data_IF_750899932844
#
_entry.id   IF_750899932844
#
_cell.length_a   1.000
_cell.length_b   1.000
_cell.length_c   1.000
_cell.angle_alpha   90.00
_cell.angle_beta   90.00
_cell.angle_gamma   90.00
#
_symmetry.space_group_name_H-M   'P 1'
#
loop_
_entity.id
_entity.type
_entity.pdbx_description
1 polymer ?
#
# COMPACT_ATOMS: atom_id res chain seq x y z
N UNK A 1 23.80 -10.62 -2.44
CA UNK A 1 24.10 -9.29 -1.72
C UNK A 1 25.27 -9.71 -0.91
N UNK A 2 25.88 -8.52 -0.28
CA UNK A 2 26.61 -7.77 0.57
C UNK A 2 25.76 -8.58 1.95
N UNK A 3 26.15 -8.62 2.91
CA UNK A 3 25.45 -9.21 3.97
C UNK A 3 25.33 -7.21 4.78
N UNK A 4 24.01 -7.39 5.30
CA UNK A 4 24.35 -5.74 6.37
C UNK A 4 25.81 -5.28 6.98
N UNK A 5 27.16 -6.21 7.60
CA UNK A 5 27.51 -5.66 8.38
C UNK A 5 28.83 -5.38 6.94
N UNK A 6 29.23 -5.94 6.22
CA UNK A 6 29.95 -5.98 4.72
C UNK A 6 29.21 -4.57 3.75
N UNK A 7 27.83 -4.84 4.05
CA UNK A 7 27.70 -3.16 3.19
C UNK A 7 28.13 -2.04 4.12
N UNK A 8 27.06 -2.13 5.41
CA UNK A 8 27.71 -0.71 6.28
C UNK A 8 29.18 -0.40 6.52
N UNK A 9 30.10 -1.58 6.26
CA UNK A 9 31.64 -1.44 5.97
C UNK A 9 32.68 -1.20 5.20
N UNK A 10 31.71 -1.05 3.78
CA UNK A 10 32.24 -1.01 2.95
C UNK A 10 33.18 -2.11 2.42
N UNK A 11 32.63 -3.30 2.82
CA UNK A 11 33.74 -4.81 2.61
C UNK A 11 32.84 -5.17 1.49
N UNK A 12 33.97 -6.24 0.83
CA UNK A 12 33.66 -7.09 -0.29
C UNK A 12 32.93 -8.79 0.87
N UNK A 13 31.97 -9.07 0.19
CA UNK A 13 30.80 -9.97 0.84
C UNK A 13 31.23 -11.13 0.06
N UNK A 14 32.16 -12.35 0.07
CA UNK A 14 31.97 -13.33 -0.88
C UNK A 14 31.91 -14.55 0.17
N UNK A 15 31.13 -15.41 -0.17
CA UNK A 15 30.14 -16.41 0.55
C UNK A 15 31.05 -17.84 -0.74
N UNK A 16 31.38 -18.98 0.52
CA UNK A 16 32.22 -19.77 0.05
C UNK A 16 31.16 -20.96 0.17
N UNK A 17 30.03 -21.36 -0.41
CA UNK A 17 29.15 -22.56 0.12
C UNK A 17 29.50 -23.33 0.03
N UNK A 18 30.75 -24.28 -0.46
CA UNK A 18 30.96 -25.43 0.43
C UNK A 18 31.70 -25.65 1.73
N UNK A 19 32.08 -24.55 2.00
CA UNK A 19 32.17 -24.39 3.43
C UNK A 19 31.25 -23.87 4.56
N UNK A 20 30.50 -22.66 3.91
CA UNK A 20 29.90 -22.02 4.99
C UNK A 20 28.82 -21.41 4.26
N UNK A 21 27.99 -21.27 4.85
CA UNK A 21 26.65 -20.12 4.19
C UNK A 21 26.48 -18.64 4.87
N UNK A 22 27.58 -18.26 5.64
CA UNK A 22 28.36 -17.14 6.41
C UNK A 22 29.40 -16.93 4.93
N UNK A 23 29.28 -15.22 5.18
CA UNK A 23 30.26 -14.72 4.34
C UNK A 23 32.12 -14.80 4.79
N UNK A 24 32.76 -14.83 4.19
CA UNK A 24 34.13 -15.19 4.23
C UNK A 24 34.89 -13.99 5.76
N UNK A 25 34.01 -12.92 5.16
CA UNK A 25 34.64 -11.47 5.82
C UNK A 25 33.84 -11.48 7.80
N UNK A 26 32.77 -12.27 7.81
CA UNK A 26 32.07 -12.30 9.10
C UNK A 26 32.56 -13.41 9.47
N UNK A 27 33.09 -14.56 9.07
CA UNK A 27 33.69 -15.76 9.76
C UNK A 27 35.09 -15.30 10.33
N UNK A 28 35.91 -14.34 9.58
CA UNK A 28 36.87 -13.75 10.29
C UNK A 28 36.80 -13.35 11.35
N UNK A 29 35.39 -12.14 11.57
CA UNK A 29 34.93 -11.28 12.74
C UNK A 29 34.43 -11.79 13.83
N UNK A 30 33.88 -13.09 13.29
CA UNK A 30 32.86 -13.68 14.45
C UNK A 30 31.47 -12.87 14.67
N UNK A 31 31.09 -12.11 13.49
CA UNK A 31 29.87 -12.03 13.56
C UNK A 31 28.67 -12.60 13.09
N UNK A 32 27.50 -12.54 12.81
CA UNK A 32 26.13 -13.00 11.97
C UNK A 32 26.13 -11.95 11.02
N UNK A 33 25.62 -13.22 9.62
CA UNK A 33 26.05 -13.13 8.57
C UNK A 33 24.15 -12.76 7.79
N UNK A 34 23.68 -11.83 7.63
CA UNK A 34 22.41 -11.61 7.17
C UNK A 34 21.91 -11.70 5.70
N UNK A 35 22.95 -11.80 5.42
CA UNK A 35 23.00 -11.63 3.38
C UNK A 35 22.74 -13.52 3.18
N UNK A 36 22.45 -14.46 4.11
CA UNK A 36 22.25 -15.52 3.86
C UNK A 36 20.38 -15.81 3.72
N UNK A 37 20.09 -14.84 4.65
CA UNK A 37 18.15 -15.30 4.83
C UNK A 37 17.79 -13.95 4.04
N UNK A 38 18.60 -12.42 3.79
CA UNK A 38 18.30 -11.01 2.95
C UNK A 38 17.00 -12.00 2.10
N UNK A 39 16.55 -12.59 1.14
CA UNK A 39 15.68 -13.23 -0.26
C UNK A 39 15.06 -13.91 0.62
N UNK A 40 15.39 -15.18 1.48
CA UNK A 40 13.75 -15.32 2.19
C UNK A 40 13.14 -14.29 2.31
N UNK A 41 13.44 -13.32 3.29
CA UNK A 41 12.98 -12.16 4.23
C UNK A 41 12.41 -11.17 3.27
N UNK A 42 12.90 -10.82 2.29
CA UNK A 42 12.62 -10.35 1.52
C UNK A 42 10.75 -10.52 0.63
N UNK A 43 11.18 -12.12 0.22
CA UNK A 43 10.06 -13.05 -0.13
C UNK A 43 8.98 -13.04 0.87
N UNK A 44 9.34 -12.99 1.66
CA UNK A 44 8.21 -13.05 2.72
C UNK A 44 7.79 -11.61 3.61
N UNK A 45 8.57 -10.76 3.19
CA UNK A 45 8.09 -9.31 3.44
C UNK A 45 6.98 -9.26 2.07
N UNK A 46 7.88 -9.49 0.94
CA UNK A 46 6.39 -9.48 0.21
C UNK A 46 5.34 -10.07 -0.28
N UNK A 47 5.17 -11.19 0.23
CA UNK A 47 4.21 -11.76 0.45
C UNK A 47 3.40 -12.02 1.56
N UNK A 48 3.81 -11.02 2.48
CA UNK A 48 2.58 -10.59 3.79
C UNK A 48 2.25 -9.20 3.03
N UNK A 49 3.23 -8.31 2.84
CA UNK A 49 2.01 -7.28 2.06
C UNK A 49 1.14 -7.09 0.94
N UNK A 50 1.54 -8.82 0.10
CA UNK A 50 0.53 -8.50 -1.09
C UNK A 50 -1.38 -8.54 -0.36
N UNK A 51 -1.57 -9.46 0.65
CA UNK A 51 -3.43 -9.23 1.18
C UNK A 51 -3.66 -8.20 1.64
N UNK A 52 -2.90 -7.07 2.18
CA UNK A 52 -2.93 -5.85 2.43
C UNK A 52 -3.03 -4.77 1.57
N UNK A 53 -2.08 -5.34 0.01
CA UNK A 53 -1.90 -4.52 -0.62
C UNK A 53 -3.57 -4.98 -1.98
N UNK A 54 -4.14 -5.58 -1.69
CA UNK A 54 -5.62 -6.22 -2.37
C UNK A 54 -6.76 -5.99 -1.20
N UNK A 55 -6.66 -5.55 0.25
CA UNK A 55 -7.69 -5.19 0.63
C UNK A 55 -7.70 -3.89 0.74
N UNK A 56 -6.65 -2.87 0.60
CA UNK A 56 -6.34 -1.15 0.36
C UNK A 56 -7.58 -1.36 -1.30
N UNK A 57 -6.96 -2.23 -2.24
CA UNK A 57 -7.52 -1.76 -3.41
C UNK A 57 -8.79 -2.03 -3.29
N UNK A 58 -9.70 -2.82 -2.67
CA UNK A 58 -11.49 -3.30 -2.20
C UNK A 58 -11.87 -1.78 -1.78
N UNK A 59 -10.96 -1.60 -0.57
CA UNK A 59 -11.44 -0.29 -0.21
C UNK A 59 -11.60 0.67 -1.03
N UNK A 60 -10.33 1.29 -1.60
CA UNK A 60 -10.59 1.59 -2.48
C UNK A 60 -11.70 1.93 -3.61
N UNK A 61 -12.20 1.04 -4.01
CA UNK A 61 -13.15 0.14 -5.20
C UNK A 61 -14.34 0.73 -4.77
N UNK A 62 -14.50 0.40 -3.27
CA UNK A 62 -15.79 0.43 -2.25
C UNK A 62 -16.10 2.17 -2.20
N UNK A 63 -15.24 2.77 -1.60
CA UNK A 63 -14.96 4.16 -1.77
C UNK A 63 -15.78 5.14 -3.22
N UNK A 64 -14.87 4.67 -4.05
CA UNK A 64 -15.31 5.45 -5.58
C UNK A 64 -17.23 5.32 -5.61
N UNK A 65 -17.35 3.91 -5.41
CA UNK A 65 -18.94 3.76 -5.63
C UNK A 65 -19.45 4.24 -4.79
N UNK A 66 -19.19 4.39 -3.14
CA UNK A 66 -19.81 5.62 -2.39
C UNK A 66 -20.24 6.66 -2.81
N UNK A 67 -18.96 7.37 -3.22
CA UNK A 67 -18.86 8.89 -3.83
C UNK A 67 -19.15 8.88 -4.73
N UNK A 68 -19.88 7.59 -5.97
CA UNK A 68 -21.01 8.36 -7.34
C UNK A 68 -22.06 7.97 -6.68
N UNK A 69 -22.65 7.39 -5.64
CA UNK A 69 -23.91 7.24 -4.83
C UNK A 69 -24.39 8.72 -4.50
N UNK A 70 -23.25 8.97 -3.32
CA UNK A 70 -23.13 10.21 -2.83
C UNK A 70 -23.83 11.52 -3.72
N UNK A 71 -23.02 11.55 -5.16
CA UNK A 71 -23.21 12.29 -6.46
C UNK A 71 -24.64 12.57 -6.56
N UNK A 72 -24.94 11.38 -7.24
CA UNK A 72 -26.40 10.98 -7.79
C UNK A 72 -27.22 11.71 -6.44
N UNK A 73 -26.97 11.48 -5.33
CA UNK A 73 -28.20 11.83 -4.25
C UNK A 73 -28.17 13.54 -3.85
N UNK A 74 -26.91 14.17 -4.18
CA UNK A 74 -26.78 15.75 -4.13
C UNK A 74 -27.48 16.33 -5.35
N UNK A 75 -27.20 15.52 -6.66
CA UNK A 75 -28.04 15.87 -7.96
C UNK A 75 -29.62 15.82 -7.77
N UNK A 76 -30.00 14.41 -7.39
CA UNK A 76 -31.76 14.68 -6.83
C UNK A 76 -31.88 15.27 -5.85
N UNK A 77 -31.66 15.81 -5.01
CA UNK A 77 -31.25 16.49 -3.74
C UNK A 77 -31.59 18.35 -4.45
N UNK A 78 -30.70 18.67 -4.93
CA UNK A 78 -30.38 19.70 -5.69
C UNK A 78 -31.66 19.98 -7.33
N UNK A 79 -31.97 19.12 -7.47
CA UNK A 79 -33.54 19.05 -8.29
C UNK A 79 -34.77 19.36 -7.67
N UNK A 80 -34.84 18.24 -6.72
CA UNK A 80 -36.14 18.12 -5.45
C UNK A 80 -36.29 19.63 -5.11
N UNK A 81 -34.93 20.62 -4.34
CA UNK A 81 -35.13 21.55 -4.24
C UNK A 81 -35.47 23.08 -5.16
N UNK A 82 -35.04 22.95 -6.24
CA UNK A 82 -35.14 23.99 -7.71
C UNK A 82 -36.86 23.65 -7.80
N UNK A 83 -37.48 22.32 -7.75
CA UNK A 83 -38.75 21.85 -8.12
C UNK A 83 -39.24 22.91 -6.80
N UNK A 84 -39.51 23.05 -6.00
CA UNK A 84 -39.84 23.24 -4.44
C UNK A 84 -39.85 24.35 -4.60
N UNK A 85 -38.80 25.37 -4.78
CA UNK A 85 -38.50 26.96 -4.93
C UNK A 85 -39.56 27.09 -6.21
N UNK A 86 -39.75 26.43 -7.24
CA UNK A 86 -40.42 26.76 -8.80
C UNK A 86 -42.19 26.98 -8.27
N UNK A 87 -42.28 25.55 -7.49
CA UNK A 87 -44.20 25.63 -6.86
C UNK A 87 -43.98 26.88 -5.70
N UNK A 88 -42.90 26.72 -5.00
CA UNK A 88 -43.79 28.32 -3.89
C UNK A 88 -43.57 29.52 -4.52
N UNK A 89 -42.87 29.83 -5.96
CA UNK A 89 -43.06 30.95 -6.46
C UNK A 89 -44.29 31.20 -7.82
N UNK A 90 -44.50 30.12 -8.03
CA UNK A 90 -45.81 29.84 -8.73
C UNK A 90 -47.08 30.29 -7.66
N UNK A 91 -47.27 29.77 -6.23
CA UNK A 91 -48.07 29.71 -5.70
C UNK A 91 -47.93 31.13 -5.11
N UNK A 92 -47.35 31.94 -5.07
CA UNK A 92 -47.07 33.19 -4.83
C UNK A 92 -47.24 34.75 -5.84
N UNK A 93 -47.20 34.38 -6.78
CA UNK A 93 -47.45 34.66 -8.24
C UNK A 93 -48.33 34.37 -8.99
N UNK A 94 -49.59 34.44 -8.00
CA UNK A 94 -50.68 34.15 -8.65
C UNK A 94 -51.95 34.19 -8.14
N UNK A 95 -51.82 35.58 -7.69
CA UNK A 95 -52.73 36.70 -6.93
C UNK A 95 -52.78 38.45 -7.43
#
# INVERSE_FOLDING_TARGET
MPCTNCHRNGRSCTIDELKSKSCTEILSRKVSCDGVDIDARLYHAMKETQPVEEEESKLIQEAMEIQSRLLRLREQKSHLLKRGEGALRSWHGGA
#
